data_IF_729403275449
#
_entry.id   IF_729403275449
#
_cell.length_a   1.000
_cell.length_b   1.000
_cell.length_c   1.000
_cell.angle_alpha   90.00
_cell.angle_beta   90.00
_cell.angle_gamma   90.00
#
_symmetry.space_group_name_H-M   'P 1'
#
loop_
_entity.id
_entity.type
_entity.pdbx_description
1 polymer ?
#
# COMPACT_ATOMS: atom_id res chain seq x y z
N UNK A 1 17.35 -10.31 0.93
CA UNK A 1 16.08 -9.93 1.31
C UNK A 1 15.96 -9.36 -0.33
N UNK A 2 14.96 -8.91 -0.99
CA UNK A 2 14.54 -8.93 -2.07
C UNK A 2 14.87 -7.53 -1.98
N UNK A 3 15.38 -6.71 -3.49
CA UNK A 3 15.60 -5.58 -3.55
C UNK A 3 14.09 -4.67 -3.57
N UNK A 4 12.93 -5.12 -3.14
CA UNK A 4 11.75 -4.59 -3.90
C UNK A 4 11.65 -3.87 -2.17
N UNK A 5 11.57 -4.87 -1.09
CA UNK A 5 11.30 -4.88 0.64
C UNK A 5 12.74 -3.36 0.82
N UNK A 6 13.67 -3.88 0.38
CA UNK A 6 14.90 -2.84 0.80
C UNK A 6 14.97 -1.32 0.31
N UNK A 7 13.98 -1.19 -1.00
CA UNK A 7 12.92 0.12 -1.90
C UNK A 7 12.04 0.58 -0.95
N UNK A 8 11.46 -0.61 -0.57
CA UNK A 8 10.08 -0.16 -0.24
C UNK A 8 9.95 0.13 1.55
N UNK A 9 11.21 -0.33 2.71
CA UNK A 9 11.13 0.01 3.62
C UNK A 9 12.33 2.01 3.78
N UNK A 10 13.31 2.26 2.62
CA UNK A 10 13.56 3.71 2.32
C UNK A 10 12.20 4.50 1.81
N UNK A 11 11.11 3.79 1.34
CA UNK A 11 10.11 4.50 0.67
C UNK A 11 9.36 4.96 1.80
N UNK A 12 9.04 3.79 3.15
CA UNK A 12 8.52 4.06 4.01
C UNK A 12 8.93 5.60 5.24
N UNK A 13 10.18 5.17 5.06
CA UNK A 13 10.75 6.18 6.08
C UNK A 13 10.37 7.56 5.24
N UNK A 14 11.14 7.86 3.93
CA UNK A 14 10.87 8.95 3.42
C UNK A 14 9.08 9.53 3.50
N UNK A 15 8.21 8.73 3.34
CA UNK A 15 6.94 9.07 3.37
C UNK A 15 6.58 9.89 4.72
N UNK A 16 6.75 9.43 5.53
CA UNK A 16 6.92 9.35 7.17
C UNK A 16 7.80 10.68 7.59
N UNK A 17 8.92 10.61 7.18
CA UNK A 17 9.63 11.58 7.46
C UNK A 17 8.94 13.27 6.62
N UNK A 18 8.24 13.23 5.79
CA UNK A 18 7.08 13.97 5.32
C UNK A 18 6.13 14.78 6.20
N UNK A 19 5.92 13.79 7.43
CA UNK A 19 4.33 13.98 7.90
C UNK A 19 4.64 15.50 8.89
N UNK A 20 3.70 16.16 8.92
CA UNK A 20 3.55 17.59 9.49
C UNK A 20 4.72 18.81 8.30
N UNK A 21 4.74 18.27 7.04
CA UNK A 21 5.35 18.99 6.19
C UNK A 21 3.99 20.03 5.51
N UNK A 22 4.36 21.11 4.98
CA UNK A 22 3.64 21.77 4.62
C UNK A 22 3.05 21.07 2.67
N UNK A 23 1.96 21.32 2.85
CA UNK A 23 0.87 20.72 1.68
C UNK A 23 1.13 21.33 0.64
N UNK A 24 1.68 22.56 0.51
CA UNK A 24 1.32 23.26 -0.88
C UNK A 24 3.04 23.39 -1.35
N UNK A 25 4.01 22.62 -0.38
CA UNK A 25 5.39 22.99 -1.06
C UNK A 25 5.60 20.95 -1.69
N UNK A 26 4.75 20.43 -1.04
CA UNK A 26 5.23 18.55 -1.16
C UNK A 26 4.08 17.68 -1.57
N UNK A 27 4.03 16.87 -2.59
CA UNK A 27 2.86 16.18 -2.83
C UNK A 27 2.34 15.12 -1.77
N UNK A 28 3.56 14.58 -1.12
CA UNK A 28 2.90 13.80 -0.13
C UNK A 28 2.77 14.56 0.89
N UNK A 29 3.13 15.59 1.49
CA UNK A 29 2.87 15.93 2.97
C UNK A 29 1.37 16.61 2.60
N UNK A 30 0.97 17.17 0.96
CA UNK A 30 -0.36 16.77 0.65
C UNK A 30 -1.38 15.55 0.97
N UNK A 31 -0.76 14.28 0.95
CA UNK A 31 -1.33 13.32 0.75
C UNK A 31 -1.21 12.67 2.91
N UNK A 32 -0.47 12.96 2.96
CA UNK A 32 -0.06 13.34 4.42
C UNK A 32 -1.66 14.01 5.19
N UNK A 33 -1.66 14.95 5.04
CA UNK A 33 -2.79 15.96 5.53
C UNK A 33 -3.79 15.69 5.33
N UNK A 34 -4.36 14.68 4.49
CA UNK A 34 -5.55 14.68 3.58
C UNK A 34 -5.79 12.96 3.03
N UNK A 35 -5.97 11.76 4.28
CA UNK A 35 -6.22 10.83 4.06
C UNK A 35 -7.96 10.03 3.14
N UNK A 36 -8.40 11.26 2.89
CA UNK A 36 -9.23 11.10 1.85
C UNK A 36 -9.07 11.11 0.72
N UNK A 37 -7.78 11.79 0.30
CA UNK A 37 -7.20 12.34 -0.45
C UNK A 37 -5.82 10.85 -1.14
N UNK A 38 -5.31 10.22 -0.35
CA UNK A 38 -4.55 9.40 -0.18
C UNK A 38 -5.41 7.63 -0.48
N UNK A 39 -6.51 7.42 0.08
CA UNK A 39 -7.65 6.89 0.08
C UNK A 39 -7.95 6.42 -1.58
N UNK A 40 -8.73 8.18 -2.17
CA UNK A 40 -9.02 8.20 -3.56
C UNK A 40 -7.61 7.68 -4.65
N UNK A 41 -6.66 8.15 -3.86
CA UNK A 41 -5.12 8.22 -5.21
C UNK A 41 -4.88 6.08 -4.97
N UNK A 42 -5.11 5.82 -4.12
CA UNK A 42 -4.65 3.86 -3.48
C UNK A 42 -5.35 3.67 -5.07
N UNK A 43 -7.38 4.03 -4.38
CA UNK A 43 -8.32 3.30 -5.40
C UNK A 43 -8.67 3.54 -7.15
N UNK A 44 -7.32 4.61 -7.25
CA UNK A 44 -7.14 5.00 -8.57
C UNK A 44 -6.54 4.33 -9.29
N UNK A 45 -4.75 4.23 -8.87
CA UNK A 45 -3.78 3.19 -8.83
C UNK A 45 -4.49 1.72 -8.92
N UNK A 46 -5.26 1.36 -7.93
CA UNK A 46 -5.25 -0.29 -7.71
C UNK A 46 -6.37 -0.83 -9.14
N UNK A 47 -7.25 0.47 -9.77
CA UNK A 47 -8.27 0.29 -11.02
C UNK A 47 -6.98 0.31 -12.13
N UNK A 48 -5.97 0.81 -12.33
CA UNK A 48 -5.08 1.26 -13.17
C UNK A 48 -4.03 -0.10 -12.94
N UNK A 49 -3.85 -0.55 -11.92
CA UNK A 49 -2.86 -1.55 -11.74
C UNK A 49 -3.77 -2.81 -12.59
N UNK A 50 -4.82 -3.17 -12.32
CA UNK A 50 -6.06 -3.95 -13.12
C UNK A 50 -6.07 -3.75 -14.70
N UNK A 51 -5.93 -2.65 -15.05
CA UNK A 51 -6.33 -2.67 -16.38
C UNK A 51 -4.69 -3.01 -17.18
N UNK A 52 -3.92 -2.82 -16.29
CA UNK A 52 -2.43 -2.67 -16.94
C UNK A 52 -1.93 -4.21 -16.66
N UNK A 53 -2.71 -4.97 -16.02
CA UNK A 53 -2.68 -6.47 -16.23
C UNK A 53 -2.81 -7.35 -16.91
N UNK A 54 -4.50 -6.81 -17.12
CA UNK A 54 -5.73 -7.30 -18.13
C UNK A 54 -4.87 -6.54 -19.85
N UNK A 55 -4.43 -5.70 -20.11
CA UNK A 55 -4.87 -5.05 -21.29
C UNK A 55 -3.20 -4.13 -21.87
N UNK A 56 -2.00 -3.86 -20.69
CA UNK A 56 -1.43 -2.86 -21.09
C UNK A 56 0.44 -3.81 -20.99
N UNK A 57 0.34 -5.37 -20.49
CA UNK A 57 1.24 -5.58 -20.35
C UNK A 57 2.07 -5.54 -19.23
N UNK A 58 3.05 -6.41 -18.96
CA UNK A 58 4.41 -6.38 -18.04
C UNK A 58 4.80 -5.23 -17.32
N UNK A 59 5.54 -4.35 -18.52
CA UNK A 59 6.23 -3.13 -18.00
C UNK A 59 5.65 -2.06 -17.51
N UNK A 60 3.66 -2.26 -17.92
CA UNK A 60 2.60 -1.24 -17.69
C UNK A 60 2.40 -1.28 -15.74
N UNK A 61 1.95 -3.57 -16.06
CA UNK A 61 1.93 -3.78 -14.55
C UNK A 61 2.78 -3.28 -13.78
N UNK A 62 4.11 -3.11 -13.90
CA UNK A 62 5.04 -2.80 -13.02
C UNK A 62 5.71 -1.18 -12.67
N UNK A 63 4.95 -0.78 -13.44
CA UNK A 63 4.69 1.15 -13.20
C UNK A 63 3.67 1.43 -12.53
N UNK A 64 2.10 1.06 -12.15
CA UNK A 64 1.10 0.74 -11.98
C UNK A 64 1.09 0.57 -10.17
N UNK A 65 2.02 -0.60 -10.36
CA UNK A 65 2.06 -1.51 -9.08
C UNK A 65 3.09 -0.74 -8.27
N UNK A 66 3.85 0.21 -8.73
CA UNK A 66 4.66 0.60 -8.03
C UNK A 66 4.09 1.98 -7.61
N UNK A 67 3.43 2.97 -8.02
CA UNK A 67 2.98 3.88 -7.71
C UNK A 67 2.10 3.30 -6.73
N UNK A 68 0.50 1.95 -6.99
CA UNK A 68 0.37 1.33 -6.04
C UNK A 68 0.59 1.60 -4.44
N UNK A 69 2.13 0.72 -4.52
CA UNK A 69 2.66 0.39 -3.49
C UNK A 69 2.72 2.00 -2.74
N UNK A 70 3.31 2.91 -3.39
CA UNK A 70 3.76 4.54 -3.25
C UNK A 70 2.24 5.08 -2.25
N UNK A 71 0.97 5.09 -2.62
CA UNK A 71 0.07 5.29 -2.44
C UNK A 71 -0.67 4.47 -1.26
N UNK A 72 -0.16 3.50 -1.08
CA UNK A 72 -0.34 2.33 0.23
C UNK A 72 0.55 3.21 1.20
N UNK A 73 1.53 3.05 1.15
CA UNK A 73 2.55 3.74 1.89
C UNK A 73 1.55 5.06 2.51
N UNK A 74 1.52 5.65 1.96
CA UNK A 74 0.98 7.17 1.89
C UNK A 74 0.06 7.27 2.34
N UNK A 75 -1.05 6.56 2.17
CA UNK A 75 -2.53 5.89 2.95
C UNK A 75 -1.89 5.49 4.23
N UNK A 76 -1.45 4.40 4.97
CA UNK A 76 -0.89 3.92 6.03
C UNK A 76 -0.65 5.51 6.90
N UNK A 77 0.36 5.92 6.23
CA UNK A 77 1.33 7.04 7.31
C UNK A 77 -0.27 8.11 6.96
N UNK A 78 -0.99 8.59 6.74
CA UNK A 78 -2.04 9.47 6.33
C UNK A 78 -2.69 9.27 7.67
N UNK A 79 -3.46 7.83 7.83
CA UNK A 79 -4.09 6.84 8.51
C UNK A 79 -3.69 7.01 10.02
N UNK A 80 -2.37 7.09 10.17
CA UNK A 80 -1.65 6.60 11.74
C UNK A 80 -1.49 5.18 11.69
N UNK A 81 -2.12 4.39 10.68
CA UNK A 81 -1.63 2.86 10.90
C UNK A 81 -0.06 2.45 10.53
N UNK A 82 0.37 1.82 11.63
CA UNK A 82 2.05 1.13 11.45
C UNK A 82 2.06 0.39 10.67
N UNK A 83 3.21 0.25 9.36
CA UNK A 83 3.56 -1.38 9.05
C UNK A 83 3.66 -2.42 9.60
N UNK A 84 4.50 -2.08 10.76
CA UNK A 84 3.56 -3.50 11.84
C UNK A 84 2.67 -4.07 12.38
N UNK A 85 1.53 -3.23 12.47
CA UNK A 85 0.48 -3.72 12.38
C UNK A 85 -0.35 -3.89 11.62
N UNK A 86 0.04 -4.14 10.10
CA UNK A 86 -0.13 -4.58 8.88
C UNK A 86 0.49 -6.29 9.02
N UNK A 87 1.42 -6.26 9.36
CA UNK A 87 2.68 -7.15 9.07
C UNK A 87 1.87 -8.53 10.26
N UNK A 88 1.21 -7.93 11.39
CA UNK A 88 0.49 -8.54 12.37
C UNK A 88 -0.63 -9.35 11.73
N UNK A 89 -1.03 -8.83 11.04
CA UNK A 89 -2.40 -8.58 10.59
C UNK A 89 -2.23 -10.16 9.33
N UNK A 90 -1.03 -9.70 8.30
CA UNK A 90 -0.75 -11.11 7.92
C UNK A 90 -0.57 -12.49 8.00
N UNK A 91 0.59 -12.11 9.12
CA UNK A 91 1.31 -13.33 10.08
C UNK A 91 0.05 -13.98 10.92
N UNK A 92 -0.86 -13.05 11.13
CA UNK A 92 -1.92 -13.95 11.89
C UNK A 92 -3.05 -14.83 10.69
N UNK A 93 -2.65 -14.55 8.99
CA UNK A 93 -3.34 -15.04 8.28
C UNK A 93 -2.35 -16.08 7.99
N UNK A 94 -1.16 -16.15 7.93
CA UNK A 94 0.13 -16.98 7.20
C UNK A 94 0.05 -18.41 7.72
N UNK A 95 -1.00 -18.91 9.01
CA UNK A 95 -1.19 -20.26 9.36
C UNK A 95 -2.48 -19.95 9.23
N UNK A 96 -3.33 -20.25 8.24
CA UNK A 96 -4.49 -20.40 8.21
C UNK A 96 -5.04 -20.02 6.89
N UNK A 97 -4.65 -21.67 6.13
CA UNK A 97 -5.15 -21.91 5.07
C UNK A 97 -6.48 -21.50 4.61
N UNK A 98 -7.27 -20.67 3.67
CA UNK A 98 -8.80 -20.27 3.86
C UNK A 98 -9.76 -21.87 3.30
N UNK A 99 -8.96 -23.07 3.57
CA UNK A 99 -9.19 -24.50 3.48
C UNK A 99 -9.57 -25.13 4.82
N UNK A 100 -9.08 -24.08 5.86
CA UNK A 100 -9.24 -24.87 6.89
C UNK A 100 -9.65 -24.05 7.88
N UNK A 101 -10.35 -22.68 7.60
CA UNK A 101 -11.25 -21.96 8.19
C UNK A 101 -12.70 -22.04 7.55
N UNK A 102 -13.29 -22.89 6.23
CA UNK A 102 -14.00 -23.34 5.82
C UNK A 102 -14.62 -24.77 6.41
N UNK A 103 -13.49 -25.36 6.93
CA UNK A 103 -13.95 -27.33 7.35
C UNK A 103 -14.03 -26.68 8.73
N UNK A 104 -13.59 -25.41 9.88
CA UNK A 104 -14.19 -25.08 11.02
C UNK A 104 -15.23 -24.52 11.39
N UNK A 105 -15.97 -23.58 10.06
CA UNK A 105 -17.46 -23.37 10.03
C UNK A 105 -18.30 -24.42 9.76
N UNK A 106 -18.37 -25.49 9.51
CA UNK A 106 -19.13 -26.60 8.68
C UNK A 106 -19.39 -27.56 9.50
N UNK A 107 -19.45 -27.45 11.10
CA UNK A 107 -19.73 -28.54 11.61
C UNK A 107 -21.00 -28.54 12.96
#
# INVERSE_FOLDING_TARGET
MSRLFEVLERLAVTVESRKGGDPAASYTAKLLNDPTLAAKKLGEEAIETVIAAVSQGPEALASESADLLYHWLALMAASGVSLDAVAEKLEAREGTSGHAEKASRGG
#
